data_IF_867501930923
#
_entry.id   IF_867501930923
#
_cell.length_a   1.000
_cell.length_b   1.000
_cell.length_c   1.000
_cell.angle_alpha   90.00
_cell.angle_beta   90.00
_cell.angle_gamma   90.00
#
_symmetry.space_group_name_H-M   'P 1'
#
loop_
_entity.id
_entity.type
_entity.pdbx_description
1 polymer ?
#
# COMPACT_ATOMS: atom_id res chain seq x y z
N UNK A 1 17.75 -18.03 -24.31
CA UNK A 1 17.11 -17.55 -22.80
C UNK A 1 17.19 -16.26 -22.92
N UNK A 2 18.23 -15.20 -23.24
CA UNK A 2 18.48 -13.65 -23.15
C UNK A 2 17.03 -13.09 -23.76
N UNK A 3 17.07 -13.35 -25.22
CA UNK A 3 16.50 -12.71 -25.63
C UNK A 3 15.11 -12.48 -25.68
N UNK A 4 14.13 -13.67 -25.30
CA UNK A 4 13.00 -13.99 -24.26
C UNK A 4 12.71 -12.71 -23.20
N UNK A 5 14.08 -12.88 -22.01
CA UNK A 5 13.80 -11.94 -21.28
C UNK A 5 13.81 -10.57 -20.92
N UNK A 6 14.83 -9.72 -22.22
CA UNK A 6 14.45 -8.98 -22.85
C UNK A 6 13.39 -8.20 -23.79
N UNK A 7 12.91 -8.79 -24.30
CA UNK A 7 11.69 -8.58 -25.02
C UNK A 7 10.50 -8.17 -23.46
N UNK A 8 10.17 -9.81 -22.81
CA UNK A 8 9.46 -9.47 -21.32
C UNK A 8 9.95 -7.82 -20.58
N UNK A 9 10.90 -7.88 -20.66
CA UNK A 9 11.16 -6.53 -19.78
C UNK A 9 10.84 -5.14 -20.69
N UNK A 10 10.86 -5.17 -22.13
CA UNK A 10 10.41 -4.04 -22.98
C UNK A 10 8.85 -3.81 -22.78
N UNK A 11 8.30 -5.07 -23.05
CA UNK A 11 6.87 -5.10 -22.94
C UNK A 11 6.40 -4.54 -21.37
N UNK A 12 6.89 -5.37 -20.17
CA UNK A 12 6.60 -4.73 -18.78
C UNK A 12 6.97 -2.96 -19.00
N UNK A 13 8.17 -2.37 -19.27
CA UNK A 13 8.26 -0.59 -19.59
C UNK A 13 6.99 -0.11 -20.36
N UNK A 14 7.03 -0.85 -21.35
CA UNK A 14 5.80 -0.13 -22.25
C UNK A 14 4.47 -0.48 -21.52
N UNK A 15 4.05 -1.02 -20.54
CA UNK A 15 2.99 -1.58 -20.45
C UNK A 15 2.60 -0.97 -18.88
N UNK A 16 3.82 0.01 -18.41
CA UNK A 16 4.25 0.63 -17.17
C UNK A 16 4.37 0.43 -15.76
N UNK A 17 5.47 -1.11 -15.92
CA UNK A 17 5.64 -2.05 -15.31
C UNK A 17 7.40 -1.70 -15.14
N UNK A 18 8.10 0.07 -15.40
CA UNK A 18 9.29 -0.15 -14.87
C UNK A 18 10.20 0.86 -15.73
N UNK A 19 10.16 1.98 -14.49
CA UNK A 19 11.76 2.89 -14.72
C UNK A 19 12.17 1.47 -13.31
N UNK A 20 12.91 1.00 -14.00
CA UNK A 20 14.16 0.13 -13.00
C UNK A 20 14.85 1.12 -11.55
N UNK A 21 13.98 1.62 -10.76
CA UNK A 21 15.08 2.20 -9.61
C UNK A 21 16.14 0.89 -9.38
N UNK A 22 17.33 0.82 -9.92
CA UNK A 22 18.51 -0.03 -10.35
C UNK A 22 18.61 -1.10 -9.01
N UNK A 23 17.84 -1.07 -7.47
CA UNK A 23 18.94 -1.56 -6.78
C UNK A 23 17.24 -2.38 -5.75
N UNK A 24 16.13 -2.48 -6.15
CA UNK A 24 14.82 -2.33 -5.14
C UNK A 24 15.44 -4.01 -5.86
N UNK A 25 16.02 -4.88 -4.70
CA UNK A 25 15.85 -6.65 -4.44
C UNK A 25 14.30 -7.18 -4.55
N UNK A 26 14.28 -7.85 -5.17
CA UNK A 26 13.31 -8.51 -5.39
C UNK A 26 12.36 -9.44 -3.71
N UNK A 27 13.10 -8.78 -2.80
CA UNK A 27 13.09 -9.22 -1.12
C UNK A 27 12.48 -7.71 -0.48
N UNK A 28 12.42 -6.57 -1.29
CA UNK A 28 11.77 -5.89 0.03
C UNK A 28 10.49 -5.72 0.60
N UNK A 29 9.86 -6.24 0.00
CA UNK A 29 8.26 -7.05 0.53
C UNK A 29 7.65 -8.14 0.58
N UNK A 30 8.78 -9.16 0.88
CA UNK A 30 8.20 -10.29 1.24
C UNK A 30 7.43 -10.40 2.34
N UNK A 31 5.90 -11.17 1.96
CA UNK A 31 5.80 -12.21 1.48
C UNK A 31 5.27 -11.63 -0.20
N UNK A 32 4.46 -10.35 0.08
CA UNK A 32 3.61 -10.26 -0.89
C UNK A 32 4.17 -10.15 -2.11
N UNK A 33 5.96 -10.19 -2.51
CA UNK A 33 6.54 -10.24 -3.91
C UNK A 33 5.98 -11.67 -4.62
N UNK A 34 6.06 -13.24 -4.26
CA UNK A 34 5.01 -14.12 -4.78
C UNK A 34 4.21 -13.62 -5.75
N UNK A 35 3.14 -12.79 -5.56
CA UNK A 35 1.66 -12.12 -6.27
C UNK A 35 1.95 -11.52 -7.55
N UNK A 36 3.30 -10.97 -7.71
CA UNK A 36 3.51 -10.20 -8.85
C UNK A 36 4.26 -10.83 -9.77
N UNK A 37 4.12 -10.55 -11.32
CA UNK A 37 4.98 -10.99 -12.28
C UNK A 37 6.43 -10.30 -11.85
N UNK A 38 7.60 -11.53 -12.20
CA UNK A 38 9.02 -11.63 -11.48
C UNK A 38 9.42 -11.18 -9.89
N UNK A 39 8.58 -11.53 -9.35
CA UNK A 39 8.36 -11.54 -7.72
C UNK A 39 8.97 -9.74 -7.54
N UNK A 40 8.46 -8.83 -8.52
CA UNK A 40 8.91 -7.40 -8.32
C UNK A 40 7.43 -7.00 -7.30
N UNK A 41 7.66 -5.80 -6.56
CA UNK A 41 6.30 -4.98 -6.36
C UNK A 41 6.16 -3.60 -7.37
N UNK A 42 5.30 -3.52 -8.29
CA UNK A 42 5.20 -2.24 -9.45
C UNK A 42 5.31 -1.31 -8.39
N UNK A 43 6.19 -0.62 -9.25
CA UNK A 43 6.89 0.89 -8.57
C UNK A 43 6.16 1.76 -10.14
N UNK A 44 6.00 3.06 -9.73
CA UNK A 44 5.33 3.68 -10.82
C UNK A 44 4.11 3.92 -11.29
N UNK A 45 3.36 3.26 -10.52
CA UNK A 45 2.38 3.03 -10.99
C UNK A 45 0.91 2.89 -9.67
N UNK A 46 -0.48 2.76 -10.14
CA UNK A 46 -1.46 3.06 -9.25
C UNK A 46 -1.41 1.94 -8.51
N UNK A 47 -1.59 1.69 -6.78
CA UNK A 47 -2.09 1.37 -6.02
C UNK A 47 -3.49 1.63 -5.38
N UNK A 48 -4.58 0.70 -5.08
CA UNK A 48 -5.71 1.32 -4.82
C UNK A 48 -5.99 0.29 -3.58
N UNK A 49 -6.38 0.98 -2.67
CA UNK A 49 -6.51 0.77 -0.88
C UNK A 49 -8.31 0.93 -1.12
N UNK A 50 -9.15 0.10 -0.51
CA UNK A 50 -10.15 0.13 0.28
C UNK A 50 -10.71 -0.02 2.00
N UNK A 51 -11.09 0.72 2.25
CA UNK A 51 -11.73 0.43 3.72
C UNK A 51 -13.11 0.95 3.64
N UNK A 52 -13.72 0.27 4.53
CA UNK A 52 -15.15 1.17 5.48
C UNK A 52 -15.12 0.86 6.64
N UNK A 53 -14.31 0.74 7.24
CA UNK A 53 -14.26 0.41 9.21
C UNK A 53 -13.30 1.98 9.39
N UNK A 54 -13.23 2.62 10.54
CA UNK A 54 -12.36 3.27 10.67
C UNK A 54 -11.23 2.80 11.47
N UNK A 55 -11.35 1.36 11.77
CA UNK A 55 -10.11 0.74 11.89
C UNK A 55 -9.19 -0.21 11.10
N UNK A 56 -10.04 -0.97 9.53
CA UNK A 56 -9.26 -1.06 8.42
C UNK A 56 -8.67 -0.10 7.93
N UNK A 57 -9.09 1.45 7.93
CA UNK A 57 -8.71 2.64 7.46
C UNK A 57 -7.63 3.11 8.24
N UNK A 58 -7.22 2.97 9.62
CA UNK A 58 -5.94 3.24 10.45
C UNK A 58 -4.68 2.09 9.61
N UNK A 59 -5.68 0.23 9.91
CA UNK A 59 -4.41 -0.53 9.42
C UNK A 59 -3.88 -0.90 8.25
N UNK A 60 -4.82 0.08 6.73
CA UNK A 60 -4.40 0.50 6.10
C UNK A 60 -3.53 1.58 5.69
N UNK A 61 -3.39 2.80 6.20
CA UNK A 61 -2.88 3.85 6.35
C UNK A 61 -1.40 3.46 6.96
N UNK A 62 -1.40 2.41 8.22
CA UNK A 62 0.18 1.17 8.81
C UNK A 62 0.99 0.43 7.88
N UNK A 63 -0.06 -0.14 6.68
CA UNK A 63 0.34 -1.24 5.72
C UNK A 63 1.21 -0.05 4.63
N UNK A 64 0.48 0.96 4.43
CA UNK A 64 0.79 1.65 2.96
C UNK A 64 2.34 2.73 3.57
N UNK A 65 2.01 3.00 4.84
CA UNK A 65 3.12 3.50 5.71
C UNK A 65 4.62 2.34 5.63
N UNK A 66 4.38 1.30 6.07
CA UNK A 66 5.21 0.02 5.93
C UNK A 66 5.68 -0.42 4.95
N UNK A 67 4.97 0.12 3.26
CA UNK A 67 5.39 -0.19 2.26
C UNK A 67 6.05 0.65 1.61
N UNK A 68 5.84 2.07 1.99
CA UNK A 68 6.46 3.50 1.34
C UNK A 68 7.84 3.48 2.49
N UNK A 69 8.01 3.22 4.01
CA UNK A 69 9.00 2.72 4.37
C UNK A 69 10.32 2.16 3.63
N UNK A 70 9.92 0.93 3.37
CA UNK A 70 10.84 0.04 2.38
C UNK A 70 11.20 0.44 1.29
N UNK A 71 10.14 0.90 0.45
CA UNK A 71 10.57 2.08 -0.92
C UNK A 71 11.67 3.19 -0.86
N UNK A 72 11.49 3.26 0.43
CA UNK A 72 12.33 5.01 0.46
C UNK A 72 13.43 4.83 1.51
N UNK A 73 13.77 3.35 1.86
CA UNK A 73 14.83 3.06 2.25
C UNK A 73 16.37 4.06 1.85
N UNK A 74 16.36 4.20 0.59
CA UNK A 74 17.59 4.84 -0.28
C UNK A 74 17.65 6.72 -0.19
N UNK A 75 16.63 7.05 0.95
CA UNK A 75 16.44 8.08 0.48
C UNK A 75 14.67 8.48 -0.19
N UNK A 76 14.09 9.77 -0.30
CA UNK A 76 13.05 10.00 -1.27
C UNK A 76 12.07 10.95 -0.18
N UNK A 77 11.17 11.63 -0.65
CA UNK A 77 9.91 12.03 -0.34
C UNK A 77 8.60 11.74 -0.44
N UNK A 78 7.87 11.78 0.42
CA UNK A 78 6.41 11.14 0.11
C UNK A 78 6.14 12.34 0.22
N UNK A 79 4.62 12.58 -0.40
CA UNK A 79 3.60 13.80 -0.19
C UNK A 79 2.18 12.72 0.23
N UNK A 80 1.77 13.51 1.78
CA UNK A 80 0.66 12.43 2.08
C UNK A 80 -0.21 13.72 1.97
N UNK A 81 -1.55 13.32 0.72
CA UNK A 81 -2.74 14.31 1.00
C UNK A 81 -3.98 13.48 1.47
N UNK A 82 -4.46 14.50 2.36
CA UNK A 82 -5.65 14.11 3.21
C UNK A 82 -6.67 14.86 3.43
N UNK A 83 -7.96 14.50 3.58
CA UNK A 83 -8.90 15.13 4.24
C UNK A 83 -9.23 15.56 5.49
N UNK A 84 -9.97 15.55 5.70
CA UNK A 84 -10.21 15.82 7.72
C UNK A 84 -10.11 15.16 8.42
N UNK A 85 -9.42 13.41 7.59
CA UNK A 85 -9.05 12.42 8.88
C UNK A 85 -7.20 12.76 8.77
N UNK A 86 -6.45 13.34 9.71
CA UNK A 86 -5.09 13.54 10.15
C UNK A 86 -4.31 12.19 10.62
N UNK A 87 -3.69 11.58 9.47
CA UNK A 87 -2.70 10.76 10.61
C UNK A 87 -2.22 11.46 11.28
N UNK A 88 -1.16 10.76 12.38
CA UNK A 88 -0.58 11.06 13.23
C UNK A 88 0.81 11.19 12.99
N UNK A 89 1.26 12.24 12.67
CA UNK A 89 3.12 12.28 12.34
C UNK A 89 3.56 10.97 12.52
N UNK A 90 4.02 10.99 14.11
CA UNK A 90 5.15 10.20 15.07
C UNK A 90 4.46 9.16 14.94
N UNK A 91 3.09 8.30 14.80
CA UNK A 91 2.85 7.20 14.31
C UNK A 91 3.80 6.27 13.14
N UNK A 92 3.88 7.34 11.98
CA UNK A 92 4.88 5.95 11.06
C UNK A 92 6.15 5.89 11.41
N UNK A 93 6.92 6.50 12.69
CA UNK A 93 7.91 5.92 13.01
C UNK A 93 7.83 4.01 13.47
N UNK A 94 6.69 3.79 14.08
CA UNK A 94 6.44 2.20 13.96
C UNK A 94 6.36 1.75 12.72
N UNK A 95 6.37 1.83 11.70
CA UNK A 95 6.24 1.23 10.37
C UNK A 95 7.59 1.78 9.76
N UNK A 96 8.83 2.45 10.42
CA UNK A 96 9.92 2.60 9.76
C UNK A 96 9.90 3.73 9.01
N UNK A 97 8.86 4.34 8.54
CA UNK A 97 9.09 6.05 7.92
C UNK A 97 9.04 6.98 8.78
N UNK A 98 10.23 7.71 8.78
CA UNK A 98 10.73 9.66 9.32
C UNK A 98 9.50 10.36 9.21
N UNK A 99 8.74 11.11 9.81
CA UNK A 99 8.23 11.75 9.54
C UNK A 99 8.62 13.15 8.77
N UNK A 100 9.96 13.41 8.99
CA UNK A 100 10.53 14.45 8.13
C UNK A 100 10.82 13.98 6.42
N UNK A 101 10.57 13.34 6.48
CA UNK A 101 10.40 12.44 4.71
C UNK A 101 8.65 12.53 4.17
N UNK A 102 7.94 13.22 4.84
CA UNK A 102 6.52 13.05 4.84
C UNK A 102 6.07 14.43 4.38
N UNK A 103 5.47 15.07 3.05
CA UNK A 103 5.18 16.22 3.64
C UNK A 103 3.21 16.22 3.53
N UNK A 104 2.68 16.93 4.61
CA UNK A 104 1.69 16.60 5.07
C UNK A 104 0.54 17.61 4.23
N UNK A 105 -0.40 17.48 3.30
CA UNK A 105 -1.27 17.92 2.44
C UNK A 105 -2.61 17.87 3.13
N UNK A 106 -3.48 18.84 3.83
CA UNK A 106 -4.80 18.76 4.29
C UNK A 106 -5.85 19.82 3.37
N UNK A 107 -7.08 18.58 3.08
CA UNK A 107 -7.48 19.38 1.34
C UNK A 107 -8.97 19.12 2.31
N UNK A 108 -9.95 20.08 1.79
CA UNK A 108 -11.37 20.22 2.36
C UNK A 108 -12.02 19.67 0.97
N UNK A 109 -11.67 19.97 0.06
CA UNK A 109 -12.31 19.94 -1.30
C UNK A 109 -12.25 18.56 -1.92
N UNK A 110 -12.83 17.61 -2.09
CA UNK A 110 -12.60 16.73 -3.39
C UNK A 110 -12.11 16.41 -4.23
N UNK A 111 -12.57 17.36 -5.17
CA UNK A 111 -12.21 17.89 -6.42
C UNK A 111 -10.47 18.14 -6.14
N UNK A 112 -10.44 18.93 -5.38
CA UNK A 112 -9.22 19.94 -5.24
C UNK A 112 -8.09 18.43 -4.78
N UNK A 113 -8.15 17.67 -3.63
CA UNK A 113 -7.58 16.55 -3.05
C UNK A 113 -7.07 15.58 -4.70
N UNK A 114 -7.94 15.40 -5.83
CA UNK A 114 -7.85 14.67 -6.79
C UNK A 114 -6.81 15.51 -7.47
N UNK A 115 -7.14 16.36 -7.55
CA UNK A 115 -6.10 18.07 -8.63
C UNK A 115 -4.49 17.44 -8.03
N UNK A 116 -4.77 18.27 -6.54
CA UNK A 116 -3.31 17.87 -6.00
C UNK A 116 -2.83 16.46 -6.13
N UNK A 117 -3.39 15.62 -6.03
CA UNK A 117 -3.16 13.92 -6.52
C UNK A 117 -2.10 14.12 -7.45
N UNK A 118 -3.13 14.19 -8.84
CA UNK A 118 -2.38 14.05 -10.09
C UNK A 118 -1.34 14.77 -10.13
N UNK A 119 -1.38 16.51 -9.78
CA UNK A 119 0.19 16.99 -9.87
C UNK A 119 0.83 16.42 -9.21
N UNK A 120 1.01 16.38 -8.33
CA UNK A 120 2.20 15.48 -7.67
C UNK A 120 2.47 14.42 -8.00
N UNK A 121 1.75 13.51 -8.78
CA UNK A 121 2.45 12.13 -9.27
C UNK A 121 2.98 12.49 -10.33
N UNK A 122 3.21 13.60 -10.85
CA UNK A 122 3.72 14.53 -12.27
C UNK A 122 5.33 15.02 -11.91
N UNK A 123 5.33 14.83 -10.11
CA UNK A 123 6.43 15.67 -9.81
C UNK A 123 7.74 14.37 -9.53
N UNK A 124 8.44 14.17 -10.59
CA UNK A 124 9.47 13.60 -10.36
C UNK A 124 10.44 13.27 -9.07
N UNK A 125 10.58 14.54 -8.55
CA UNK A 125 11.26 14.36 -7.39
C UNK A 125 10.50 13.61 -6.21
N UNK A 126 9.53 12.93 -5.93
CA UNK A 126 8.39 12.45 -5.27
C UNK A 126 8.95 10.91 -5.40
N UNK A 127 8.92 10.42 -4.51
CA UNK A 127 9.06 9.04 -4.83
C UNK A 127 7.90 8.03 -4.70
N UNK A 128 7.02 8.68 -3.77
CA UNK A 128 5.29 8.37 -3.48
C UNK A 128 4.16 9.27 -3.29
N UNK A 129 3.16 9.12 -3.89
CA UNK A 129 2.13 10.18 -3.16
C UNK A 129 0.95 8.84 -2.47
N UNK A 130 0.58 9.48 -1.39
CA UNK A 130 -0.66 8.82 -0.53
C UNK A 130 -1.89 9.89 -1.04
N UNK A 131 -2.52 9.37 -1.59
CA UNK A 131 -4.07 10.51 -1.73
C UNK A 131 -5.29 9.11 -1.36
N UNK A 132 -5.77 9.79 -0.14
CA UNK A 132 -6.53 10.02 1.25
C UNK A 132 -8.33 10.50 -0.41
N UNK A 133 -9.13 9.60 -0.87
CA UNK A 133 -10.29 10.30 -1.19
C UNK A 133 -11.28 9.04 -0.89
N UNK A 134 -12.93 10.07 -0.78
CA UNK A 134 -13.94 8.82 -0.99
C UNK A 134 -14.38 8.07 -2.25
N UNK A 135 -14.31 9.10 -3.12
CA UNK A 135 -14.51 8.36 -4.24
C UNK A 135 -13.46 8.42 -5.38
N UNK A 136 -13.27 7.81 -6.72
CA UNK A 136 -12.51 7.91 -7.78
C UNK A 136 -13.12 7.47 -8.97
N UNK A 137 -13.00 8.22 -9.71
CA UNK A 137 -14.20 7.72 -10.96
C UNK A 137 -12.98 6.95 -12.28
N UNK A 138 -13.36 6.34 -12.90
CA UNK A 138 -12.26 5.35 -14.06
C UNK A 138 -11.76 6.45 -14.48
N UNK A 139 -12.34 7.67 -15.32
CA UNK A 139 -11.53 8.73 -15.91
C UNK A 139 -10.49 9.30 -14.82
N UNK A 140 -10.66 9.22 -13.72
CA UNK A 140 -9.64 10.30 -12.77
C UNK A 140 -8.45 9.19 -12.79
N UNK A 141 -9.03 7.83 -12.07
CA UNK A 141 -8.18 6.56 -12.59
C UNK A 141 -6.78 6.66 -13.38
N UNK A 142 -7.52 6.82 -14.79
CA UNK A 142 -7.03 7.10 -16.11
C UNK A 142 -6.05 8.14 -16.24
N UNK A 143 -6.14 9.16 -15.30
CA UNK A 143 -5.71 10.40 -15.57
C UNK A 143 -4.17 9.86 -14.54
N UNK A 144 -4.30 9.32 -13.41
CA UNK A 144 -3.77 9.23 -12.43
C UNK A 144 -2.33 8.19 -13.06
N UNK A 145 -3.04 6.95 -13.49
CA UNK A 145 -2.04 5.89 -14.05
C UNK A 145 -1.48 6.48 -15.19
N UNK A 146 -1.60 7.23 -15.82
CA UNK A 146 -1.19 8.14 -16.81
C UNK A 146 0.53 8.97 -16.77
N UNK A 147 -0.27 9.69 -15.43
CA UNK A 147 1.09 10.53 -14.65
C UNK A 147 2.02 10.04 -13.88
N UNK A 148 1.92 8.62 -13.63
CA UNK A 148 2.73 7.93 -12.91
C UNK A 148 3.67 6.96 -14.16
N UNK A 149 3.14 6.79 -14.91
CA UNK A 149 3.86 6.28 -16.16
C UNK A 149 4.59 6.89 -16.57
N UNK A 150 4.50 8.49 -16.43
CA UNK A 150 5.22 9.23 -16.94
C UNK A 150 6.57 9.45 -16.40
N UNK A 151 6.26 9.98 -15.03
CA UNK A 151 7.17 9.93 -13.66
C UNK A 151 8.03 9.35 -13.20
N UNK A 152 7.32 7.86 -12.89
CA UNK A 152 7.66 6.82 -12.43
C UNK A 152 7.36 6.82 -10.64
N UNK A 153 6.71 8.35 -10.15
CA UNK A 153 5.94 7.95 -8.67
C UNK A 153 5.37 6.99 -8.64
N UNK A 154 5.16 6.60 -7.26
CA UNK A 154 4.11 5.67 -7.09
C UNK A 154 3.36 6.28 -6.33
N UNK A 155 2.18 5.55 -6.78
CA UNK A 155 0.53 6.23 -6.23
C UNK A 155 0.33 5.11 -5.29
N UNK A 156 -0.47 5.74 -4.13
CA UNK A 156 -1.11 4.87 -2.95
C UNK A 156 -2.27 6.12 -2.94
N UNK A 157 -3.40 5.03 -3.47
CA UNK A 157 -4.75 5.73 -3.51
C UNK A 157 -5.64 5.51 -2.64
N UNK A 158 -6.25 5.52 -1.34
CA UNK A 158 -6.66 5.08 -0.05
C UNK A 158 -8.31 5.80 -0.39
N UNK A 159 -9.25 4.48 -0.77
CA UNK A 159 -10.38 5.27 -1.06
C UNK A 159 -11.27 4.44 0.75
N UNK A 160 -11.57 5.07 1.21
CA UNK A 160 -12.46 5.44 2.76
C UNK A 160 -13.63 5.53 2.38
N UNK A 161 -14.64 4.83 3.22
CA UNK A 161 -16.03 4.26 2.73
C UNK A 161 -16.46 4.83 1.55
N UNK A 162 -15.99 4.49 0.62
CA UNK A 162 -16.79 4.79 -1.17
C UNK A 162 -18.25 4.12 -0.71
N UNK A 163 -18.98 4.59 -1.66
CA UNK A 163 -20.57 4.17 -2.05
C UNK A 163 -20.77 2.79 -2.68
N UNK A 164 -19.30 2.81 -3.95
CA UNK A 164 -19.55 1.45 -4.50
C UNK A 164 -17.96 1.41 -4.71
N UNK A 165 -17.41 -0.03 -4.89
CA UNK A 165 -16.29 -0.72 -5.37
C UNK A 165 -16.21 -0.78 -7.29
N UNK A 166 -16.63 0.84 -7.77
CA UNK A 166 -16.31 1.03 -9.26
C UNK A 166 -15.42 0.24 -9.76
N UNK A 167 -14.81 0.46 -11.17
CA UNK A 167 -13.77 -0.35 -11.88
C UNK A 167 -13.12 1.50 -11.80
N UNK A 168 -11.38 1.00 -11.21
CA UNK A 168 -11.18 2.18 -11.60
C UNK A 168 -9.81 1.39 -12.62
N UNK A 169 -8.55 2.15 -12.83
CA UNK A 169 -7.49 2.21 -13.47
C UNK A 169 -6.21 2.01 -12.20
N UNK A 170 -6.08 0.74 -12.25
CA UNK A 170 -5.01 0.65 -10.83
C UNK A 170 -4.19 -0.59 -11.36
N UNK A 171 -2.91 -0.94 -10.85
CA UNK A 171 -1.77 -2.37 -11.09
C UNK A 171 -2.46 -3.10 -9.60
N UNK A 172 -3.13 -2.36 -8.76
CA UNK A 172 -2.86 -3.46 -7.53
C UNK A 172 -4.47 -3.01 -6.76
N UNK A 173 -5.44 -3.69 -6.65
CA UNK A 173 -6.31 -3.35 -5.79
C UNK A 173 -6.46 -4.19 -4.20
N UNK A 174 -6.15 -3.66 -2.56
CA UNK A 174 -5.89 -3.99 -1.75
C UNK A 174 -7.31 -3.87 -0.86
N UNK A 175 -7.13 -4.99 0.20
CA UNK A 175 -8.15 -4.24 1.31
C UNK A 175 -7.22 -5.06 2.76
N UNK A 176 -6.97 -4.21 3.54
CA UNK A 176 -6.59 -4.35 4.59
C UNK A 176 -7.21 -4.30 6.05
N UNK A 177 -7.10 -5.81 6.54
CA UNK A 177 -8.45 -5.61 7.59
C UNK A 177 -7.72 -5.47 9.13
N UNK A 178 -8.34 -5.31 10.09
CA UNK A 178 -7.23 -5.42 11.70
C UNK A 178 -6.98 -6.64 12.03
N UNK A 179 -5.91 -7.32 12.39
CA UNK A 179 -6.11 -8.47 13.13
C UNK A 179 -5.56 -8.79 14.23
N UNK A 180 -6.22 -9.21 15.57
CA UNK A 180 -5.75 -9.07 16.98
C UNK A 180 -4.45 -9.55 16.99
N UNK A 181 -3.27 -8.54 17.80
CA UNK A 181 -2.17 -8.46 18.11
C UNK A 181 -1.77 -9.76 18.77
N UNK A 182 -0.59 -10.57 18.45
CA UNK A 182 0.21 -11.46 19.27
C UNK A 182 1.03 -11.00 20.37
N UNK A 183 0.44 -11.26 21.35
CA UNK A 183 1.31 -11.18 22.69
C UNK A 183 2.80 -12.05 22.78
N UNK A 184 3.76 -11.79 22.80
CA UNK A 184 4.55 -13.04 22.52
C UNK A 184 5.40 -13.10 24.35
N UNK A 185 5.39 -14.24 24.68
CA UNK A 185 5.62 -14.38 26.05
C UNK A 185 4.55 -14.23 27.23
N UNK A 186 3.04 -14.29 26.75
CA UNK A 186 2.32 -14.20 28.06
C UNK A 186 2.74 -12.40 28.86
N UNK A 187 3.54 -11.43 28.15
CA UNK A 187 3.50 -10.34 28.85
C UNK A 187 2.30 -9.30 28.81
N UNK A 188 2.41 -8.10 29.60
CA UNK A 188 1.40 -7.92 29.74
C UNK A 188 1.78 -6.54 28.48
N UNK A 189 0.74 -6.15 27.80
CA UNK A 189 1.16 -5.55 26.52
C UNK A 189 0.16 -5.25 25.21
N UNK A 190 0.36 -4.44 23.96
CA UNK A 190 0.07 -4.45 23.11
C UNK A 190 0.76 -5.28 22.30
N UNK A 191 0.28 -6.73 21.56
CA UNK A 191 1.50 -7.02 20.36
C UNK A 191 2.29 -6.30 19.37
N UNK A 192 2.45 -6.96 18.29
CA UNK A 192 2.71 -6.75 17.25
C UNK A 192 1.51 -6.19 16.31
N UNK A 193 1.61 -4.66 15.52
CA UNK A 193 0.36 -4.72 14.52
C UNK A 193 0.50 -5.83 13.17
N UNK A 194 -1.21 -6.30 13.62
CA UNK A 194 -1.46 -7.80 12.89
C UNK A 194 -2.37 -6.98 11.95
N UNK A 195 -2.65 -7.82 10.62
CA UNK A 195 -3.15 -7.40 9.04
C UNK A 195 -3.45 -8.60 9.25
N UNK A 196 -5.09 -9.09 8.49
CA UNK A 196 -5.32 -9.50 7.02
C UNK A 196 -5.09 -8.52 5.80
N UNK A 197 -4.21 -9.06 4.73
CA UNK A 197 -3.85 -8.52 3.52
C UNK A 197 -4.31 -9.15 2.54
N UNK A 198 -5.37 -8.40 1.88
CA UNK A 198 -5.90 -9.10 0.82
C UNK A 198 -5.70 -8.33 -0.71
N UNK A 199 -4.87 -9.40 -1.49
CA UNK A 199 -4.12 -8.48 -2.86
C UNK A 199 -5.89 -9.13 -3.76
N UNK A 200 -6.80 -8.00 -4.08
CA UNK A 200 -7.99 -8.50 -4.53
C UNK A 200 -7.76 -8.42 -6.35
N UNK A 201 -7.13 -7.69 -6.97
CA UNK A 201 -6.72 -7.32 -7.73
C UNK A 201 -5.03 -7.00 -8.25
N UNK A 202 -4.32 -7.50 -8.79
CA UNK A 202 -3.47 -7.59 -9.34
C UNK A 202 -3.06 -7.55 -11.02
N UNK A 203 -2.49 -6.96 -11.97
CA UNK A 203 -2.05 -7.31 -13.05
C UNK A 203 -0.81 -8.14 -13.53
N UNK A 204 -1.19 -8.59 -14.23
CA UNK A 204 -0.40 -9.57 -14.69
C UNK A 204 0.18 -10.58 -13.82
N UNK A 205 -0.32 -10.48 -12.23
CA UNK A 205 -0.10 -11.21 -11.45
C UNK A 205 -1.19 -12.48 -10.85
N UNK A 206 -0.90 -13.20 -9.29
CA UNK A 206 -1.86 -13.66 -8.55
C UNK A 206 -3.06 -12.68 -7.63
N UNK A 207 -3.94 -12.78 -7.24
CA UNK A 207 -4.79 -12.34 -6.22
C UNK A 207 -4.29 -13.33 -5.25
N UNK A 208 -4.16 -13.08 -3.88
CA UNK A 208 -4.18 -13.84 -2.91
C UNK A 208 -4.42 -12.99 -1.67
N UNK A 209 -4.07 -13.40 -0.24
CA UNK A 209 -4.30 -13.13 0.89
C UNK A 209 -3.94 -13.88 1.62
N UNK A 210 -3.01 -12.68 2.61
CA UNK A 210 -1.85 -12.89 3.70
C UNK A 210 -2.26 -12.51 5.26
N UNK A 211 -2.42 -13.70 6.18
CA UNK A 211 -2.02 -12.67 8.02
C UNK A 211 -0.73 -12.24 8.27
N UNK A 212 -0.64 -11.21 8.37
CA UNK A 212 0.91 -10.33 8.46
C UNK A 212 0.88 -9.94 9.66
N UNK A 213 2.16 -9.65 10.31
CA UNK A 213 2.61 -8.99 11.48
C UNK A 213 2.92 -7.79 10.97
N UNK A 214 3.39 -7.07 11.92
CA UNK A 214 4.56 -6.22 11.73
C UNK A 214 5.81 -5.97 12.86
N UNK A 215 6.38 -6.57 12.54
CA UNK A 215 7.71 -6.98 13.37
C UNK A 215 9.14 -6.51 12.66
N UNK A 216 9.93 -5.90 14.30
CA UNK A 216 11.15 -4.89 13.77
C UNK A 216 11.23 -4.61 12.21
N UNK A 217 10.08 -3.56 11.78
CA UNK A 217 10.41 -3.06 10.67
C UNK A 217 10.22 -3.73 9.39
N UNK A 218 9.75 -5.19 9.34
CA UNK A 218 9.43 -6.35 8.45
C UNK A 218 7.92 -6.63 8.85
N UNK A 219 7.63 -7.53 7.26
CA UNK A 219 6.55 -8.43 7.31
C UNK A 219 6.81 -9.50 7.81
N UNK A 220 6.41 -10.38 8.86
CA UNK A 220 6.66 -11.79 9.59
C UNK A 220 4.80 -12.29 8.80
N UNK A 221 4.67 -13.39 8.02
CA UNK A 221 3.70 -14.33 7.76
C UNK A 221 3.56 -14.99 9.04
N UNK A 222 1.97 -14.84 9.63
CA UNK A 222 1.40 -15.49 10.57
C UNK A 222 0.78 -16.86 10.52
N UNK A 223 1.91 -18.24 11.16
CA UNK A 223 1.28 -19.45 10.81
C UNK A 223 0.23 -19.94 11.92
N UNK A 224 -0.58 -20.75 11.60
CA UNK A 224 -1.85 -21.58 12.55
C UNK A 224 -1.99 -21.74 13.52
N UNK A 225 -0.60 -22.33 14.12
CA UNK A 225 -0.53 -21.94 15.71
C UNK A 225 -1.20 -20.37 16.03
N UNK A 226 -0.67 -19.14 15.56
CA UNK A 226 -1.43 -17.87 15.91
C UNK A 226 -3.23 -17.99 15.84
N UNK A 227 -3.44 -18.62 14.67
CA UNK A 227 -4.71 -18.30 14.37
C UNK A 227 -5.71 -19.13 15.54
N UNK A 228 -5.02 -20.12 16.11
CA UNK A 228 -5.69 -20.45 17.35
C UNK A 228 -6.63 -19.72 18.22
N UNK A 229 -5.83 -19.01 18.29
CA UNK A 229 -6.32 -17.79 19.68
C UNK A 229 -7.63 -17.50 19.06
N UNK A 230 -8.02 -17.24 17.78
CA UNK A 230 -9.49 -16.37 17.03
C UNK A 230 -10.36 -17.57 17.69
N UNK A 231 -10.48 -18.84 17.48
CA UNK A 231 -11.37 -19.65 18.14
C UNK A 231 -11.63 -19.64 19.34
N UNK A 232 -10.71 -19.18 20.48
CA UNK A 232 -10.71 -19.55 21.96
C UNK A 232 -11.46 -18.57 22.25
N UNK A 233 -11.48 -17.02 21.33
CA UNK A 233 -12.17 -16.04 22.30
C UNK A 233 -13.60 -15.55 21.69
N UNK A 234 -14.16 -16.95 20.46
CA UNK A 234 -15.45 -16.89 20.31
C UNK A 234 -15.58 -18.12 20.61
N UNK A 235 -16.26 -17.76 22.28
CA UNK A 235 -17.33 -18.39 22.87
C UNK A 235 -18.62 -17.98 22.74
N UNK A 236 -19.78 -18.93 22.36
CA UNK A 236 -20.54 -18.38 22.16
C UNK A 236 -21.23 -18.00 23.76
N UNK A 237 -21.63 -16.65 24.12
CA UNK A 237 -22.41 -16.04 25.15
C UNK A 237 -23.81 -16.91 24.96
N UNK A 238 -24.10 -17.68 26.05
CA UNK A 238 -25.21 -18.24 26.17
C UNK A 238 -26.63 -17.46 27.18
#
# INVERSE_FOLDING_TARGET
MKIARQLQAKINTMQGLGKSCNDLKTNILTPFASAFTGKIFPTGAIHEFISYEQANAASTNGFITSVISKLMKTGGLCLWIAGTKKVFPHALKHFGLEPDRVIFVNVQSPKDALWIIEEALKCEALTAVIGEVKELSFTDSRRLQLAVEKSGVTGFIHRYCPHSENAVACTTRWKITALPSLIEHNLPGVGYSAWEVQLLKVRNGRPHSWNISWQEKSFVEMTDKHLAVKLLNERPTG
#
